data_IF_900742014931
#
_entry.id   IF_900742014931
#
_cell.length_a   1.000
_cell.length_b   1.000
_cell.length_c   1.000
_cell.angle_alpha   90.00
_cell.angle_beta   90.00
_cell.angle_gamma   90.00
#
_symmetry.space_group_name_H-M   'P 1'
#
loop_
_entity.id
_entity.type
_entity.pdbx_description
1 polymer ?
#
# COMPACT_ATOMS: atom_id res chain seq x y z
N UNK A 1 5.35 -15.38 16.40
CA UNK A 1 5.51 -14.24 17.04
C UNK A 1 6.05 -13.79 16.58
N UNK A 2 5.67 -12.18 16.71
CA UNK A 2 6.11 -10.81 15.73
C UNK A 2 7.87 -11.21 15.53
N UNK A 3 8.84 -10.79 16.63
CA UNK A 3 10.22 -11.18 16.16
C UNK A 3 10.43 -12.19 15.55
N UNK A 4 9.64 -13.06 14.85
CA UNK A 4 10.09 -14.35 14.01
C UNK A 4 9.72 -13.81 12.80
N UNK A 5 8.40 -12.69 12.52
CA UNK A 5 8.34 -12.42 11.42
C UNK A 5 9.54 -11.02 10.90
N UNK A 6 10.02 -10.38 11.83
CA UNK A 6 11.23 -9.45 11.77
C UNK A 6 12.43 -9.83 11.53
N UNK A 7 12.47 -11.35 11.72
CA UNK A 7 13.94 -12.45 11.16
C UNK A 7 13.58 -12.44 9.76
N UNK A 8 12.15 -13.09 9.25
CA UNK A 8 12.72 -13.15 8.43
C UNK A 8 12.53 -11.99 7.21
N UNK A 9 11.84 -11.15 7.54
CA UNK A 9 12.07 -9.71 6.83
C UNK A 9 13.58 -9.39 6.71
N UNK A 10 14.26 -9.54 7.89
CA UNK A 10 15.71 -9.87 7.67
C UNK A 10 16.28 -10.72 6.93
N UNK A 11 15.91 -11.89 6.97
CA UNK A 11 16.88 -12.85 5.89
C UNK A 11 16.45 -12.92 4.21
N UNK A 12 15.61 -11.89 4.13
CA UNK A 12 15.20 -11.71 2.35
C UNK A 12 13.60 -12.39 2.49
N UNK A 13 13.16 -12.93 3.17
CA UNK A 13 11.90 -13.27 2.69
C UNK A 13 10.53 -12.59 2.10
N UNK A 14 11.21 -11.22 2.83
CA UNK A 14 9.80 -10.14 1.99
C UNK A 14 11.45 -9.04 1.02
N UNK A 15 10.08 -8.89 0.11
CA UNK A 15 11.12 -7.82 -0.59
C UNK A 15 10.98 -6.27 0.08
N UNK A 16 11.42 -5.76 0.72
CA UNK A 16 11.23 -4.29 1.56
C UNK A 16 11.74 -3.21 0.75
N UNK A 17 10.62 -2.60 0.05
CA UNK A 17 10.68 -1.31 -1.30
C UNK A 17 10.37 -0.34 -0.48
N UNK A 18 11.58 0.75 -0.75
CA UNK A 18 11.78 2.49 -0.32
C UNK A 18 10.79 3.06 -0.92
N UNK A 19 9.98 4.08 -0.32
CA UNK A 19 9.33 4.86 -1.42
C UNK A 19 10.22 5.97 -2.02
N UNK A 20 10.07 6.29 -3.20
CA UNK A 20 11.31 7.30 -3.83
C UNK A 20 10.41 8.82 -4.28
N UNK A 21 11.03 9.57 -4.84
CA UNK A 21 10.24 10.89 -4.52
C UNK A 21 8.98 10.85 -5.43
N UNK A 22 8.75 10.21 -6.22
CA UNK A 22 7.37 9.84 -7.29
C UNK A 22 6.27 9.17 -6.44
N UNK A 23 6.63 8.45 -5.45
CA UNK A 23 5.96 7.57 -4.73
C UNK A 23 5.65 8.54 -3.64
N UNK A 24 6.42 9.77 -2.74
CA UNK A 24 6.05 10.32 -2.04
C UNK A 24 4.88 11.23 -2.45
N UNK A 25 5.50 12.23 -3.88
CA UNK A 25 4.31 12.87 -4.54
C UNK A 25 2.90 11.74 -4.55
N UNK A 26 2.88 10.97 -5.02
CA UNK A 26 1.34 9.94 -5.38
C UNK A 26 1.03 9.74 -3.53
N UNK A 27 1.68 9.36 -2.53
CA UNK A 27 0.97 9.58 -1.30
C UNK A 27 -0.10 10.90 -0.76
N UNK A 28 0.99 11.94 -1.21
CA UNK A 28 0.33 13.02 -1.15
C UNK A 28 -1.05 13.69 -2.11
N UNK A 29 -0.97 13.56 -3.24
CA UNK A 29 -2.18 13.29 -3.65
C UNK A 29 -3.44 12.46 -3.17
N UNK A 30 -2.51 11.11 -2.43
CA UNK A 30 -3.58 10.15 -2.57
C UNK A 30 -4.20 10.45 -0.87
N UNK A 31 -3.86 11.05 -0.20
CA UNK A 31 -4.33 11.64 1.65
C UNK A 31 -5.14 12.80 1.34
N UNK A 32 -4.52 13.84 0.45
CA UNK A 32 -6.00 14.61 -0.70
C UNK A 32 -6.59 14.32 -0.82
N UNK A 33 -7.09 13.58 -2.35
CA UNK A 33 -7.77 12.92 -2.80
C UNK A 33 -8.73 12.25 -1.86
N UNK A 34 -8.56 11.73 -0.74
CA UNK A 34 -9.17 10.93 0.21
C UNK A 34 -9.62 11.35 1.48
N UNK A 35 -9.62 12.59 1.41
CA UNK A 35 -9.83 13.37 2.84
C UNK A 35 -10.98 13.01 3.59
N UNK A 36 -11.96 13.27 3.07
CA UNK A 36 -12.88 12.41 3.57
C UNK A 36 -13.03 10.98 4.34
N UNK A 37 -12.42 9.81 3.81
CA UNK A 37 -11.83 8.94 3.88
C UNK A 37 -10.55 8.80 4.70
N UNK A 38 -10.17 9.27 5.69
CA UNK A 38 -8.47 9.43 5.97
C UNK A 38 -7.56 8.52 5.98
N UNK A 39 -7.13 8.46 4.53
CA UNK A 39 -6.22 7.69 4.17
C UNK A 39 -4.57 7.43 4.17
N UNK A 40 -4.71 6.89 5.45
CA UNK A 40 -3.40 7.92 6.39
C UNK A 40 -2.05 7.75 5.09
N UNK A 41 -1.31 8.01 5.81
CA UNK A 41 0.17 8.05 5.13
C UNK A 41 0.78 6.68 4.62
N UNK A 42 0.54 5.50 5.72
CA UNK A 42 0.52 4.41 5.67
C UNK A 42 0.21 3.77 4.39
N UNK A 43 -1.56 3.57 4.49
CA UNK A 43 -2.18 3.16 3.70
C UNK A 43 -2.00 3.82 1.74
N UNK A 44 -1.68 4.51 1.90
CA UNK A 44 -1.35 6.04 0.61
C UNK A 44 0.28 5.67 0.20
N UNK A 45 0.82 5.09 1.14
CA UNK A 45 2.04 4.42 0.99
C UNK A 45 2.54 3.27 -0.14
N UNK A 46 1.26 2.13 0.51
CA UNK A 46 0.77 0.63 0.07
C UNK A 46 0.53 0.80 -1.36
N UNK A 47 -0.39 2.18 -1.66
CA UNK A 47 -1.46 1.80 -2.64
C UNK A 47 -0.59 3.06 -3.98
N UNK A 48 0.52 3.57 -3.41
CA UNK A 48 1.48 4.35 -4.55
C UNK A 48 2.59 3.08 -4.81
N UNK A 49 2.84 2.41 -3.94
CA UNK A 49 3.99 1.64 -4.13
C UNK A 49 3.28 0.45 -5.09
N UNK A 50 2.30 -0.34 -4.97
CA UNK A 50 1.79 -0.93 -5.79
C UNK A 50 0.91 -0.57 -7.46
N UNK A 51 0.83 0.41 -7.24
CA UNK A 51 0.72 1.44 -8.55
C UNK A 51 2.19 1.42 -9.25
N UNK A 52 3.37 1.78 -8.54
CA UNK A 52 4.66 1.52 -9.41
C UNK A 52 5.11 0.19 -9.76
N UNK A 53 4.50 -0.56 -9.24
CA UNK A 53 4.57 -2.06 -9.34
C UNK A 53 3.39 -2.96 -10.15
N UNK A 54 2.44 -2.16 -11.11
CA UNK A 54 1.51 -2.62 -11.20
C UNK A 54 1.16 -4.32 -10.12
N UNK A 55 0.83 -4.08 -8.71
CA UNK A 55 0.53 -4.99 -7.94
C UNK A 55 -0.90 -5.16 -7.68
N UNK A 56 -1.62 -5.95 -7.92
CA UNK A 56 -3.00 -6.04 -8.04
C UNK A 56 -3.39 -6.57 -7.04
N UNK A 57 -2.74 -7.27 -6.04
CA UNK A 57 -3.79 -7.85 -5.13
C UNK A 57 -2.52 -7.22 -3.37
N UNK A 58 -3.09 -6.74 -2.67
CA UNK A 58 -3.07 -6.40 -1.22
C UNK A 58 -3.75 -7.25 -0.27
N UNK A 59 -2.24 -8.01 0.62
CA UNK A 59 -2.46 -8.04 1.89
C UNK A 59 -2.72 -7.10 2.91
N UNK A 60 -4.29 -7.26 3.64
CA UNK A 60 -4.97 -6.26 4.56
C UNK A 60 -5.57 -6.12 5.10
N UNK A 61 -6.15 -6.27 6.34
CA UNK A 61 -6.92 -6.61 7.44
C UNK A 61 -7.94 -5.01 7.44
N UNK A 62 -7.72 -4.07 6.85
CA UNK A 62 -8.34 -2.97 6.72
C UNK A 62 -8.66 -2.92 5.34
N UNK A 63 -9.82 -3.38 5.23
CA UNK A 63 -10.76 -3.61 3.70
C UNK A 63 -11.50 -2.56 3.87
N UNK A 64 -11.69 -1.75 5.05
CA UNK A 64 -12.73 -0.27 4.24
C UNK A 64 -11.85 0.59 3.61
N UNK A 65 -10.60 0.93 3.73
CA UNK A 65 -10.01 1.67 3.31
C UNK A 65 -9.72 1.56 1.79
N UNK A 66 -9.27 0.12 1.64
CA UNK A 66 -8.75 -0.04 0.46
C UNK A 66 -9.83 -0.58 -0.63
N UNK A 67 -10.96 -0.97 -0.53
CA UNK A 67 -12.09 -1.21 -1.30
C UNK A 67 -12.78 -0.08 -1.87
N UNK A 68 -12.21 1.25 -1.52
CA UNK A 68 -12.74 2.64 -1.81
C UNK A 68 -11.57 3.05 -2.97
N UNK A 69 -10.21 2.85 -2.41
CA UNK A 69 -9.69 3.69 -3.32
C UNK A 69 -9.15 3.05 -4.57
N UNK A 70 -9.07 3.40 -5.60
CA UNK A 70 -9.15 2.92 -6.97
C UNK A 70 -7.44 3.65 -7.85
N UNK A 71 -6.77 2.45 -7.56
CA UNK A 71 -5.22 2.56 -8.36
C UNK A 71 -5.34 2.89 -9.87
N UNK A 72 -4.29 3.46 -10.18
CA UNK A 72 -4.09 3.96 -11.54
C UNK A 72 -4.53 2.55 -12.49
N UNK A 73 -3.59 1.28 -12.34
CA UNK A 73 -3.28 0.31 -12.68
C UNK A 73 -4.37 -0.75 -13.11
N UNK A 74 -5.66 -0.58 -12.43
CA UNK A 74 -6.70 -1.97 -12.30
C UNK A 74 -7.67 -1.01 -11.08
N UNK A 75 -9.01 -1.49 -12.07
CA UNK A 75 -10.29 -0.76 -11.63
C UNK A 75 -10.31 -1.09 -9.94
N UNK A 76 -9.90 -2.14 -8.88
CA UNK A 76 -9.79 -1.87 -7.86
C UNK A 76 -8.79 -3.25 -7.72
N UNK A 77 -7.90 -3.25 -6.04
CA UNK A 77 -7.23 -4.39 -5.47
C UNK A 77 -8.25 -5.84 -5.43
N UNK A 78 -7.79 -6.87 -5.51
CA UNK A 78 -8.13 -7.79 -5.06
C UNK A 78 -6.99 -8.12 -3.30
N UNK A 79 -8.49 -7.67 -2.30
CA UNK A 79 -7.81 -7.83 -1.25
C UNK A 79 -7.38 -9.26 -0.60
N UNK A 80 -6.63 -9.54 -0.17
CA UNK A 80 -5.77 -10.91 0.38
C UNK A 80 -5.87 -10.68 2.39
N UNK A 81 -6.01 -11.80 3.14
CA UNK A 81 -6.87 -12.67 3.12
C UNK A 81 -8.41 -11.94 3.22
#
# INVERSE_FOLDING_TARGET
>A
MEAAFIRDVAHGGFEVVSLDSADWERVADLVEQYADLPLGLSDASVVAVAERFEIHQVATLDRRHFSVVRPKHVPAFTLLP
#
